data_IF_342037603769
#
_entry.id   IF_342037603769
#
_cell.length_a   1.000
_cell.length_b   1.000
_cell.length_c   1.000
_cell.angle_alpha   90.00
_cell.angle_beta   90.00
_cell.angle_gamma   90.00
#
_symmetry.space_group_name_H-M   'P 1'
#
loop_
_entity.id
_entity.type
_entity.pdbx_description
1 polymer ?
#
# COMPACT_ATOMS: atom_id res chain seq x y z
N UNK A 1 16.52 -90.88 105.02
CA UNK A 1 15.58 -89.61 105.21
C UNK A 1 15.84 -88.92 104.09
N UNK A 2 14.17 -88.55 103.53
CA UNK A 2 14.49 -87.63 102.70
C UNK A 2 14.95 -87.19 101.19
N UNK A 3 14.12 -87.52 100.33
CA UNK A 3 13.51 -86.68 99.24
C UNK A 3 14.63 -85.50 98.65
N UNK A 4 14.85 -85.19 97.60
CA UNK A 4 13.80 -85.81 96.15
C UNK A 4 14.10 -84.57 95.07
N UNK A 5 13.48 -84.54 93.95
CA UNK A 5 13.48 -83.65 92.84
C UNK A 5 15.07 -83.08 92.40
N UNK A 6 15.40 -83.27 91.44
CA UNK A 6 15.30 -82.21 90.10
C UNK A 6 15.86 -82.75 88.70
N UNK A 7 14.97 -83.29 87.97
CA UNK A 7 15.83 -83.52 86.81
C UNK A 7 14.42 -82.84 85.63
N UNK A 8 14.85 -81.38 85.46
CA UNK A 8 13.76 -80.57 84.61
C UNK A 8 14.53 -79.65 84.46
N UNK A 9 15.59 -79.45 84.05
CA UNK A 9 16.32 -78.19 83.74
C UNK A 9 17.05 -78.18 81.82
N UNK A 10 16.96 -78.93 81.55
CA UNK A 10 17.30 -79.29 80.09
C UNK A 10 16.37 -78.06 78.80
N UNK A 11 15.32 -79.42 79.24
CA UNK A 11 13.71 -78.38 78.56
C UNK A 11 13.65 -77.17 78.68
N UNK A 12 13.63 -76.67 79.82
CA UNK A 12 13.30 -75.51 80.26
C UNK A 12 14.18 -74.28 79.53
N UNK A 13 15.51 -74.44 79.54
CA UNK A 13 16.19 -73.85 79.00
C UNK A 13 16.17 -73.63 77.17
N UNK A 14 15.78 -75.05 76.68
CA UNK A 14 15.59 -75.31 75.73
C UNK A 14 14.15 -74.47 74.62
N UNK A 15 13.07 -74.54 75.65
CA UNK A 15 12.03 -73.57 75.67
C UNK A 15 12.26 -72.09 75.69
N UNK A 16 13.24 -71.69 76.92
CA UNK A 16 13.57 -70.17 76.45
C UNK A 16 14.36 -69.69 75.27
N UNK A 17 15.36 -70.69 74.54
CA UNK A 17 16.05 -70.23 73.42
C UNK A 17 14.88 -70.01 72.18
N UNK A 18 13.80 -71.51 72.42
CA UNK A 18 13.51 -71.45 71.57
C UNK A 18 12.37 -69.90 71.12
N UNK A 19 11.65 -69.52 72.03
CA UNK A 19 11.05 -68.45 72.87
C UNK A 19 11.75 -66.97 72.33
N UNK A 20 12.94 -66.79 72.53
CA UNK A 20 13.92 -66.16 72.20
C UNK A 20 14.33 -65.64 70.90
N UNK A 21 14.24 -67.08 70.36
CA UNK A 21 14.63 -67.58 68.91
C UNK A 21 13.13 -66.64 68.03
N UNK A 22 12.03 -67.33 68.56
CA UNK A 22 10.58 -66.57 68.05
C UNK A 22 10.55 -65.08 68.12
N UNK A 23 10.68 -64.32 69.30
CA UNK A 23 11.10 -63.06 69.53
C UNK A 23 11.88 -62.33 68.42
N UNK A 24 12.97 -62.79 68.26
CA UNK A 24 13.97 -62.44 67.58
C UNK A 24 13.40 -62.42 66.31
N UNK A 25 13.06 -63.12 65.66
CA UNK A 25 12.70 -63.65 64.13
C UNK A 25 11.02 -62.18 64.00
N UNK A 26 10.26 -62.27 64.94
CA UNK A 26 8.78 -61.88 65.33
C UNK A 26 9.64 -60.03 64.77
N UNK A 27 10.75 -59.48 65.67
CA UNK A 27 11.60 -58.46 66.01
C UNK A 27 12.07 -58.41 64.34
N UNK A 28 12.62 -59.14 63.57
CA UNK A 28 12.83 -58.82 62.20
C UNK A 28 12.06 -58.61 61.12
N UNK A 29 10.98 -59.88 61.47
CA UNK A 29 10.04 -59.27 60.53
C UNK A 29 9.05 -57.91 60.59
N UNK A 30 9.11 -57.79 61.74
CA UNK A 30 8.60 -55.92 62.38
C UNK A 30 9.54 -54.67 61.78
N UNK A 31 10.37 -55.22 62.03
CA UNK A 31 11.44 -54.44 61.42
C UNK A 31 11.96 -54.03 59.97
N UNK A 32 11.48 -55.41 59.05
CA UNK A 32 11.71 -55.61 57.74
C UNK A 32 10.09 -54.56 57.66
N UNK A 33 9.10 -55.04 57.74
CA UNK A 33 8.05 -54.77 57.37
C UNK A 33 7.70 -52.82 57.34
N UNK A 34 8.34 -52.40 59.05
CA UNK A 34 8.17 -50.89 59.60
C UNK A 34 9.52 -50.40 57.73
N UNK A 35 10.70 -50.70 57.46
CA UNK A 35 11.35 -50.34 55.92
C UNK A 35 10.77 -50.40 55.07
N UNK A 36 9.73 -51.80 54.85
CA UNK A 36 8.87 -51.50 53.43
C UNK A 36 7.93 -50.53 53.30
N UNK A 37 7.17 -50.06 55.03
CA UNK A 37 6.38 -48.78 54.65
C UNK A 37 7.09 -48.00 54.74
N UNK A 38 7.82 -47.51 55.25
CA UNK A 38 8.79 -46.17 55.33
C UNK A 38 9.53 -46.31 53.71
N UNK A 39 9.87 -47.23 53.19
CA UNK A 39 10.24 -47.13 51.76
C UNK A 39 8.90 -47.01 50.27
N UNK A 40 7.41 -47.32 50.67
CA UNK A 40 6.84 -46.83 50.36
C UNK A 40 6.32 -45.33 50.47
N UNK A 41 6.14 -44.80 51.45
CA UNK A 41 6.09 -43.70 52.04
C UNK A 41 7.23 -42.38 50.91
N UNK A 42 8.24 -42.63 50.96
CA UNK A 42 9.56 -42.08 50.77
C UNK A 42 9.36 -42.44 49.33
N UNK A 43 8.94 -43.44 48.76
CA UNK A 43 8.61 -43.15 47.11
C UNK A 43 7.26 -42.48 46.81
N UNK A 44 6.25 -42.60 47.55
CA UNK A 44 4.85 -41.28 47.29
C UNK A 44 5.71 -40.41 47.20
N UNK A 45 6.22 -39.40 48.44
CA UNK A 45 6.86 -38.43 48.69
C UNK A 45 7.83 -37.70 47.44
N UNK A 46 8.45 -38.96 47.00
CA UNK A 46 9.57 -38.40 46.11
C UNK A 46 8.62 -38.05 44.60
N UNK A 47 7.43 -38.74 44.62
CA UNK A 47 6.47 -38.79 43.13
C UNK A 47 5.70 -37.66 43.01
N UNK A 48 5.58 -37.23 44.54
CA UNK A 48 4.53 -35.91 44.75
C UNK A 48 5.80 -34.91 44.75
N UNK A 49 6.58 -34.78 44.66
CA UNK A 49 8.15 -33.97 44.53
C UNK A 49 8.12 -33.39 43.37
N UNK A 50 8.22 -34.83 42.50
CA UNK A 50 8.73 -34.80 41.01
C UNK A 50 7.23 -34.05 40.12
N UNK A 51 6.14 -34.00 40.61
CA UNK A 51 4.70 -33.81 40.32
C UNK A 51 4.87 -32.22 40.39
N UNK A 52 4.98 -31.83 42.02
CA UNK A 52 4.94 -30.41 42.09
C UNK A 52 5.97 -29.62 40.91
N UNK A 53 7.39 -30.32 40.95
CA UNK A 53 8.15 -29.83 39.94
C UNK A 53 8.13 -29.35 38.81
N UNK A 54 7.31 -30.33 37.93
CA UNK A 54 6.64 -30.42 36.73
C UNK A 54 5.26 -29.28 36.39
N UNK A 55 4.44 -29.16 37.44
CA UNK A 55 3.93 -28.12 37.80
C UNK A 55 4.03 -27.04 37.52
N UNK A 56 5.57 -26.62 38.95
CA UNK A 56 5.82 -25.26 38.63
C UNK A 56 6.88 -25.01 37.12
N UNK A 57 6.80 -25.52 36.62
CA UNK A 57 7.57 -25.36 35.41
C UNK A 57 6.60 -25.35 34.07
N UNK A 58 5.25 -26.12 34.25
CA UNK A 58 4.35 -25.71 33.43
C UNK A 58 3.73 -24.46 33.73
N UNK A 59 3.27 -23.72 35.28
CA UNK A 59 3.34 -22.76 35.63
C UNK A 59 4.00 -21.68 35.30
N UNK A 60 5.60 -21.76 35.37
CA UNK A 60 6.72 -20.42 34.76
C UNK A 60 6.70 -20.61 32.78
N UNK A 61 5.77 -21.68 32.56
CA UNK A 61 5.94 -22.05 31.17
C UNK A 61 4.71 -20.77 30.45
N UNK A 62 3.52 -21.10 31.24
CA UNK A 62 2.15 -20.61 30.98
C UNK A 62 2.24 -18.91 31.20
N UNK A 63 2.80 -18.47 32.49
CA UNK A 63 3.57 -17.23 33.07
C UNK A 63 4.13 -16.55 31.53
N UNK A 64 5.22 -16.85 31.12
CA UNK A 64 6.10 -16.62 29.93
C UNK A 64 5.25 -16.79 28.89
N UNK A 65 4.40 -17.41 28.15
CA UNK A 65 3.23 -17.41 27.44
C UNK A 65 2.70 -16.57 27.05
N UNK A 66 1.78 -16.27 28.43
CA UNK A 66 1.01 -15.04 28.56
C UNK A 66 1.74 -13.37 28.52
N UNK A 67 2.90 -13.13 29.47
CA UNK A 67 3.50 -12.03 29.14
C UNK A 67 4.39 -11.57 27.80
N UNK A 68 4.63 -12.63 26.90
CA UNK A 68 4.96 -12.90 25.78
C UNK A 68 3.97 -12.21 24.69
N UNK A 69 2.71 -12.56 24.45
CA UNK A 69 1.79 -12.65 24.26
C UNK A 69 0.90 -11.34 24.38
N UNK A 70 1.16 -10.57 25.43
CA UNK A 70 0.34 -9.28 26.22
C UNK A 70 1.71 -8.13 25.40
N UNK A 71 2.72 -8.25 25.64
CA UNK A 71 4.02 -7.51 24.66
C UNK A 71 3.83 -7.50 23.18
N UNK A 72 3.37 -8.86 22.65
CA UNK A 72 3.29 -8.80 20.96
C UNK A 72 2.08 -7.99 20.36
N UNK A 73 1.07 -8.40 21.59
CA UNK A 73 -0.71 -7.12 21.14
C UNK A 73 -0.31 -5.97 21.50
N UNK A 74 0.72 -5.54 22.62
CA UNK A 74 1.17 -4.15 22.58
C UNK A 74 2.00 -3.18 21.65
N UNK A 75 2.68 -3.99 21.06
CA UNK A 75 3.49 -3.70 20.06
C UNK A 75 3.07 -3.60 18.91
N UNK A 76 1.94 -4.76 18.45
CA UNK A 76 0.81 -4.61 17.73
C UNK A 76 -0.16 -3.22 17.65
N UNK A 77 -0.63 -2.72 18.55
CA UNK A 77 -1.37 -1.53 18.77
C UNK A 77 -0.67 -0.49 18.90
N UNK A 78 0.78 -0.90 19.32
CA UNK A 78 1.51 0.48 18.80
C UNK A 78 1.69 0.86 17.57
N UNK A 79 1.97 0.09 16.74
CA UNK A 79 2.75 -0.10 15.04
C UNK A 79 0.98 0.48 14.34
N UNK A 80 -0.35 0.03 14.81
CA UNK A 80 -1.21 0.12 14.16
C UNK A 80 -1.77 1.92 14.63
N UNK A 81 -1.47 2.38 15.97
CA UNK A 81 -1.41 4.06 15.96
C UNK A 81 -0.64 4.59 14.93
N UNK A 82 1.02 4.41 15.21
CA UNK A 82 1.77 5.10 14.44
C UNK A 82 1.72 5.07 13.03
N UNK A 83 0.93 3.76 12.32
CA UNK A 83 0.40 4.03 11.21
C UNK A 83 -0.99 4.85 10.94
N UNK A 84 -1.96 4.99 11.83
CA UNK A 84 -2.82 5.49 11.39
C UNK A 84 -2.70 7.00 11.39
N UNK A 85 -1.63 7.60 12.59
CA UNK A 85 -1.24 8.58 12.78
C UNK A 85 -0.34 8.92 11.25
N UNK A 86 0.37 8.17 10.43
CA UNK A 86 1.15 8.71 9.59
C UNK A 86 -0.10 8.86 8.64
N UNK A 87 -1.32 7.95 8.10
CA UNK A 87 -1.86 8.22 7.32
C UNK A 87 -2.60 9.33 7.58
N UNK A 88 -3.46 9.98 8.42
CA UNK A 88 -3.88 11.23 8.92
C UNK A 88 -2.79 12.10 8.70
N UNK A 89 -1.86 12.30 8.58
CA UNK A 89 -0.75 13.25 8.23
C UNK A 89 -0.86 13.01 7.21
N UNK A 90 -0.65 12.38 5.95
CA UNK A 90 -0.87 11.92 4.71
C UNK A 90 -2.29 12.64 4.19
N UNK A 91 -2.91 12.65 4.75
CA UNK A 91 -4.51 13.02 4.54
C UNK A 91 -4.96 14.77 5.00
N UNK A 92 -4.08 15.04 5.90
CA UNK A 92 -3.77 16.81 6.10
C UNK A 92 -3.23 16.98 5.10
N UNK A 93 -2.41 16.43 4.84
CA UNK A 93 -1.23 16.98 3.02
C UNK A 93 -2.30 17.55 2.24
N UNK A 94 -2.81 16.20 1.75
CA UNK A 94 -3.96 15.86 0.71
C UNK A 94 -5.06 17.28 0.53
N UNK A 95 -5.46 17.46 1.85
CA UNK A 95 -6.44 18.41 2.03
C UNK A 95 -5.86 19.97 2.00
N UNK A 96 -5.02 20.23 2.13
CA UNK A 96 -3.94 21.69 2.06
C UNK A 96 -3.90 21.69 0.31
N UNK A 97 -4.12 20.90 -0.11
CA UNK A 97 -3.09 20.90 -1.57
C UNK A 97 -4.39 21.02 -2.50
N UNK A 98 -6.00 20.36 -1.75
CA UNK A 98 -6.93 20.77 -2.26
C UNK A 98 -7.63 21.83 -2.31
N UNK A 99 -7.13 22.37 -1.69
CA UNK A 99 -7.40 24.17 -1.24
C UNK A 99 -6.59 24.86 -1.70
N UNK A 100 -5.54 25.06 -2.04
CA UNK A 100 -4.59 25.30 -2.89
C UNK A 100 -5.17 25.18 -4.51
N UNK A 101 -5.29 24.53 -4.81
CA UNK A 101 -6.51 24.23 -5.81
C UNK A 101 -7.70 25.17 -6.28
N UNK A 102 -8.56 24.59 -5.31
CA UNK A 102 -9.94 25.64 -5.34
C UNK A 102 -9.29 27.14 -4.79
N UNK A 103 -8.18 27.43 -4.07
CA UNK A 103 -7.88 28.76 -4.32
C UNK A 103 -7.52 29.75 -6.05
N UNK A 104 -6.57 28.37 -6.21
CA UNK A 104 -6.30 28.64 -8.34
C UNK A 104 -7.64 28.68 -8.81
N UNK A 105 -8.34 28.05 -8.68
CA UNK A 105 -9.49 28.11 -9.71
C UNK A 105 -10.46 29.30 -9.24
N UNK A 106 -10.67 29.48 -8.11
CA UNK A 106 -11.38 30.64 -7.71
C UNK A 106 -10.85 31.99 -8.28
N UNK A 107 -9.17 32.15 -7.77
CA UNK A 107 -8.74 33.14 -9.08
C UNK A 107 -8.47 33.38 -10.20
N UNK A 108 -9.22 31.83 -10.89
CA UNK A 108 -9.30 31.76 -12.61
C UNK A 108 -10.35 32.56 -12.89
N UNK A 109 -11.57 32.26 -11.76
CA UNK A 109 -12.88 32.33 -12.42
C UNK A 109 -12.91 33.92 -11.66
N UNK A 110 -12.36 34.82 -11.03
CA UNK A 110 -12.55 35.80 -10.36
C UNK A 110 -11.68 36.74 -11.85
N UNK A 111 -10.37 36.29 -12.22
CA UNK A 111 -9.76 36.64 -13.55
C UNK A 111 -10.23 36.84 -14.78
N UNK A 112 -11.45 35.40 -15.42
CA UNK A 112 -12.62 35.68 -16.50
C UNK A 112 -13.51 36.33 -15.81
N UNK A 113 -14.05 36.97 -15.04
CA UNK A 113 -14.84 37.62 -14.87
C UNK A 113 -13.92 39.31 -14.83
N UNK A 114 -12.93 39.61 -14.46
CA UNK A 114 -12.57 40.64 -14.41
C UNK A 114 -11.65 41.06 -15.79
N UNK A 115 -11.30 40.32 -16.55
CA UNK A 115 -11.11 40.31 -17.99
C UNK A 115 -11.87 41.06 -18.84
N UNK A 116 -11.62 42.47 -19.21
CA UNK A 116 -12.83 43.29 -19.47
C UNK A 116 -13.36 42.51 -20.94
N UNK A 117 -15.19 42.12 -20.57
CA UNK A 117 -15.64 41.37 -21.88
C UNK A 117 -15.35 42.51 -23.08
N UNK A 118 -15.05 41.67 -24.03
CA UNK A 118 -14.86 42.91 -25.02
C UNK A 118 -16.39 43.55 -25.39
N UNK A 119 -16.20 44.60 -25.80
CA UNK A 119 -17.71 45.59 -25.95
C UNK A 119 -18.16 44.65 -27.16
N UNK A 120 -19.17 44.75 -27.12
CA UNK A 120 -20.04 43.90 -28.53
C UNK A 120 -19.26 44.20 -29.52
N UNK A 121 -18.89 45.86 -29.53
CA UNK A 121 -18.41 46.54 -30.76
C UNK A 121 -16.78 46.10 -30.86
N UNK A 122 -15.95 45.96 -29.92
CA UNK A 122 -15.26 45.24 -29.99
C UNK A 122 -14.79 43.95 -30.43
N UNK A 123 -16.00 43.09 -29.66
CA UNK A 123 -16.20 41.76 -30.33
C UNK A 123 -17.10 41.46 -31.46
N UNK A 124 -17.60 42.22 -32.26
CA UNK A 124 -17.53 42.71 -33.43
C UNK A 124 -16.21 42.32 -34.25
N UNK A 125 -15.53 43.54 -34.17
CA UNK A 125 -14.38 43.89 -34.35
C UNK A 125 -13.41 42.28 -34.21
N UNK A 126 -13.55 41.82 -33.22
CA UNK A 126 -12.38 40.36 -33.15
C UNK A 126 -13.33 39.12 -34.24
N UNK A 127 -14.36 39.29 -34.03
CA UNK A 127 -15.31 38.18 -34.80
C UNK A 127 -15.28 38.63 -36.26
N UNK A 128 -15.09 39.84 -36.91
CA UNK A 128 -15.22 40.38 -37.96
C UNK A 128 -13.38 39.82 -38.68
N UNK A 129 -12.64 40.14 -37.48
CA UNK A 129 -11.32 39.96 -38.27
C UNK A 129 -11.26 38.65 -37.94
N UNK A 130 -11.60 37.84 -37.27
CA UNK A 130 -11.92 36.27 -37.23
C UNK A 130 -12.87 35.57 -38.67
N UNK A 131 -13.81 36.85 -39.09
CA UNK A 131 -14.63 36.13 -40.37
C UNK A 131 -13.58 35.96 -41.46
N UNK A 132 -12.60 37.18 -41.58
CA UNK A 132 -11.24 37.30 -42.64
C UNK A 132 -10.15 35.91 -42.46
N UNK A 133 -10.38 35.93 -41.54
CA UNK A 133 -9.25 34.17 -41.27
C UNK A 133 -9.87 33.21 -41.95
N UNK A 134 -8.39 32.50 -42.24
CA UNK A 134 -8.44 30.86 -43.27
C UNK A 134 -8.19 29.57 -41.87
N UNK A 135 -8.91 28.71 -42.13
CA UNK A 135 -9.22 27.77 -41.78
C UNK A 135 -8.23 26.11 -42.02
N UNK A 136 -7.69 25.67 -41.47
CA UNK A 136 -7.47 24.30 -41.95
C UNK A 136 -8.14 23.23 -41.55
N UNK A 137 -8.79 23.42 -40.31
CA UNK A 137 -9.79 22.54 -39.55
C UNK A 137 -9.23 21.04 -39.26
N UNK A 138 -8.27 21.77 -38.53
CA UNK A 138 -7.18 19.90 -37.90
C UNK A 138 -7.98 20.43 -36.24
N UNK A 139 -7.65 19.42 -35.84
CA UNK A 139 -8.18 19.41 -33.86
C UNK A 139 -6.02 18.98 -34.07
N UNK A 140 -5.94 20.09 -32.71
CA UNK A 140 -4.49 19.58 -32.46
C UNK A 140 -4.30 19.88 -31.02
N UNK A 141 -3.12 18.80 -30.69
CA UNK A 141 -2.61 19.30 -29.50
C UNK A 141 -1.21 19.55 -29.21
N UNK A 142 -1.13 20.03 -27.95
CA UNK A 142 0.48 20.46 -27.60
C UNK A 142 1.29 19.70 -27.95
N UNK A 143 2.17 19.28 -28.86
CA UNK A 143 3.82 18.83 -28.42
C UNK A 143 4.01 17.92 -27.66
N UNK A 144 4.90 17.16 -27.69
CA UNK A 144 5.18 15.87 -26.71
C UNK A 144 6.18 17.27 -26.22
N UNK A 145 6.78 16.70 -24.52
CA UNK A 145 8.07 17.42 -24.15
C UNK A 145 9.14 17.41 -25.03
N UNK A 146 9.72 18.15 -25.63
CA UNK A 146 10.81 18.13 -26.02
C UNK A 146 11.23 18.62 -27.27
N UNK A 147 9.72 18.59 -28.47
CA UNK A 147 9.33 18.72 -29.20
C UNK A 147 9.12 20.41 -29.64
N UNK A 148 9.14 21.06 -30.55
CA UNK A 148 8.47 22.53 -31.11
C UNK A 148 7.40 21.92 -32.32
N UNK A 149 6.02 22.44 -32.18
CA UNK A 149 4.92 22.13 -33.19
C UNK A 149 4.39 21.74 -32.40
N UNK A 150 2.78 21.27 -33.38
CA UNK A 150 1.85 21.39 -32.97
C UNK A 150 1.43 19.52 -33.43
N UNK A 151 1.11 18.90 -32.81
CA UNK A 151 0.66 17.57 -33.13
C UNK A 151 -0.89 17.51 -33.89
N UNK A 152 -1.12 16.79 -34.72
CA UNK A 152 -2.52 16.39 -35.61
C UNK A 152 -3.44 15.33 -34.83
N UNK A 153 -4.45 15.85 -33.72
CA UNK A 153 -4.87 14.83 -32.98
C UNK A 153 -5.97 14.17 -34.27
N UNK A 154 -6.69 14.86 -35.35
CA UNK A 154 -7.37 14.82 -35.40
C UNK A 154 -8.17 15.91 -36.43
N UNK A 155 -9.19 16.07 -37.47
CA UNK A 155 -9.37 16.60 -38.40
C UNK A 155 -11.04 16.36 -38.44
N UNK A 156 -11.76 18.30 -38.76
CA UNK A 156 -12.78 18.02 -39.18
C UNK A 156 -13.48 16.79 -40.70
N UNK A 157 -14.72 16.25 -40.61
CA UNK A 157 -14.69 15.43 -42.07
C UNK A 157 -14.69 16.64 -43.29
N UNK A 158 -15.33 17.81 -42.56
CA UNK A 158 -15.44 18.35 -44.24
C UNK A 158 -14.67 19.37 -43.86
N UNK A 159 -13.43 19.43 -43.43
CA UNK A 159 -12.16 20.01 -43.34
C UNK A 159 -11.05 20.24 -44.41
N UNK A 160 -10.69 20.94 -45.24
CA UNK A 160 -9.39 20.89 -46.20
C UNK A 160 -8.61 20.17 -45.50
N UNK A 161 -8.23 19.94 -44.64
CA UNK A 161 -6.67 19.01 -43.68
C UNK A 161 -6.98 17.56 -43.88
N UNK A 162 -8.81 17.57 -44.43
CA UNK A 162 -8.98 15.87 -44.19
C UNK A 162 -9.27 15.23 -45.31
N UNK A 163 -8.97 16.39 -46.68
CA UNK A 163 -8.73 16.35 -48.35
C UNK A 163 -7.30 16.46 -48.77
N UNK A 164 -6.36 16.78 -47.42
CA UNK A 164 -5.06 17.17 -48.34
C UNK A 164 -3.62 16.33 -47.95
N UNK A 165 -4.67 14.98 -47.66
CA UNK A 165 -3.39 13.68 -47.02
C UNK A 165 -2.58 13.79 -45.97
N UNK A 166 -2.95 14.90 -44.98
CA UNK A 166 -2.61 15.13 -43.54
C UNK A 166 -3.25 13.75 -42.51
N UNK A 167 -2.45 13.11 -41.84
CA UNK A 167 -2.75 12.40 -40.76
C UNK A 167 -2.83 12.75 -39.41
N UNK A 168 -3.66 12.31 -38.41
CA UNK A 168 -3.43 11.99 -36.71
C UNK A 168 -2.63 11.56 -36.88
N UNK A 169 -1.65 11.94 -36.02
CA UNK A 169 -0.10 11.62 -35.49
C UNK A 169 0.79 12.52 -36.30
N UNK A 170 0.67 13.40 -36.88
CA UNK A 170 1.49 14.05 -37.83
C UNK A 170 1.96 15.30 -36.65
N UNK A 171 3.29 15.84 -36.85
CA UNK A 171 3.63 17.29 -36.35
C UNK A 171 4.02 18.03 -36.82
N UNK A 172 3.05 19.20 -37.50
CA UNK A 172 3.27 20.52 -37.57
C UNK A 172 4.38 21.48 -37.19
N UNK A 173 5.42 21.66 -37.75
CA UNK A 173 6.40 22.01 -37.45
C UNK A 173 6.96 23.44 -37.77
N UNK A 174 6.07 23.68 -39.36
CA UNK A 174 6.45 24.57 -40.11
C UNK A 174 4.90 25.05 -41.14
N UNK A 175 4.93 26.27 -41.52
CA UNK A 175 4.07 26.46 -42.39
C UNK A 175 4.17 27.83 -43.69
N UNK A 176 4.09 27.31 -44.34
CA UNK A 176 4.93 27.91 -45.62
C UNK A 176 6.37 28.56 -45.49
N UNK A 177 6.93 27.75 -44.58
CA UNK A 177 8.56 27.70 -44.64
C UNK A 177 8.44 28.84 -43.00
N UNK A 178 7.34 29.05 -42.52
CA UNK A 178 7.60 29.98 -41.30
C UNK A 178 7.55 28.80 -39.86
N UNK A 179 8.38 29.02 -38.88
CA UNK A 179 8.31 28.36 -37.91
C UNK A 179 6.96 28.22 -37.32
N UNK A 180 6.43 27.16 -36.94
CA UNK A 180 4.99 27.36 -35.83
C UNK A 180 5.89 26.06 -34.57
N UNK A 181 6.21 27.05 -33.66
CA UNK A 181 6.70 26.38 -32.14
C UNK A 181 5.65 25.98 -31.64
N UNK A 182 4.42 26.43 -31.44
CA UNK A 182 3.18 26.27 -30.85
C UNK A 182 1.67 26.17 -31.12
N UNK A 183 0.90 26.43 -30.55
CA UNK A 183 -0.49 26.14 -30.78
C UNK A 183 -0.92 27.83 -31.41
N UNK A 184 -0.35 28.50 -30.33
CA UNK A 184 -0.73 30.04 -30.88
C UNK A 184 -0.57 30.70 -32.05
N UNK A 185 1.05 30.36 -32.26
CA UNK A 185 1.32 30.73 -33.72
C UNK A 185 0.67 30.00 -34.61
N UNK A 186 0.71 28.81 -34.85
CA UNK A 186 -0.18 28.42 -35.86
C UNK A 186 -1.56 29.32 -35.90
N UNK A 187 -2.53 29.78 -35.01
CA UNK A 187 -3.66 29.83 -35.09
C UNK A 187 -3.59 31.51 -35.89
N UNK A 188 -2.80 32.37 -34.99
CA UNK A 188 -2.16 33.57 -35.26
C UNK A 188 -1.68 33.65 -37.38
N UNK A 189 -1.16 32.45 -37.95
CA UNK A 189 -0.50 32.78 -38.73
C UNK A 189 -2.09 32.22 -39.79
N UNK A 190 -3.10 32.11 -39.09
CA UNK A 190 -4.00 31.10 -39.90
C UNK A 190 -5.14 32.18 -39.96
N UNK A 191 -4.86 33.79 -38.88
CA UNK A 191 -5.77 34.54 -39.04
C UNK A 191 -5.66 35.71 -40.20
N UNK A 192 -4.03 35.63 -40.57
CA UNK A 192 -3.73 36.52 -41.31
C UNK A 192 -3.84 36.06 -42.83
N UNK A 193 -4.25 34.58 -43.36
CA UNK A 193 -4.45 33.90 -44.61
C UNK A 193 -6.08 34.41 -44.80
N UNK A 194 -5.96 34.13 -46.33
CA UNK A 194 -7.15 34.55 -46.95
C UNK A 194 -7.61 33.27 -47.50
N UNK A 195 -9.09 33.26 -46.74
CA UNK A 195 -9.70 31.63 -47.36
C UNK A 195 -9.86 31.22 -48.95
N UNK A 196 -9.42 30.28 -48.77
CA UNK A 196 -9.16 29.72 -50.33
C UNK A 196 -8.24 29.59 -50.89
N UNK A 197 -7.11 30.20 -49.98
CA UNK A 197 -5.87 29.99 -50.72
C UNK A 197 -5.19 28.83 -50.17
N UNK A 198 -4.04 28.36 -50.70
CA UNK A 198 -3.28 26.98 -51.00
C UNK A 198 -2.14 27.12 -50.03
N UNK A 199 -2.10 26.79 -48.61
CA UNK A 199 -1.16 27.14 -47.68
C UNK A 199 -0.33 25.48 -47.62
N UNK A 200 0.86 25.77 -47.48
CA UNK A 200 1.92 24.62 -47.49
C UNK A 200 2.26 24.28 -45.99
N UNK A 201 2.26 22.71 -45.80
CA UNK A 201 2.17 22.63 -44.51
C UNK A 201 3.15 21.55 -44.42
N UNK A 202 4.53 21.64 -43.43
CA UNK A 202 5.17 20.58 -42.67
C UNK A 202 5.32 20.11 -41.86
N UNK A 203 4.91 19.07 -41.97
CA UNK A 203 5.05 18.22 -40.90
C UNK A 203 5.92 17.15 -40.44
N UNK A 204 6.21 16.58 -39.46
CA UNK A 204 6.76 15.46 -39.38
C UNK A 204 6.01 14.21 -38.87
N UNK A 205 5.98 13.09 -39.92
CA UNK A 205 5.30 11.67 -39.56
C UNK A 205 6.22 10.75 -39.30
N UNK A 206 6.49 10.19 -37.93
CA UNK A 206 7.09 9.01 -37.60
C UNK A 206 9.12 9.34 -38.10
N UNK A 207 8.96 11.09 -37.91
CA UNK A 207 10.40 11.53 -38.15
C UNK A 207 10.61 11.86 -39.53
N UNK A 208 9.49 11.29 -40.49
CA UNK A 208 10.16 12.10 -41.59
C UNK A 208 9.47 12.85 -42.18
N UNK A 209 10.44 14.48 -42.41
CA UNK A 209 9.96 15.70 -43.02
C UNK A 209 8.78 15.66 -44.21
N UNK A 210 7.61 15.60 -44.18
CA UNK A 210 6.77 15.75 -45.75
C UNK A 210 6.10 17.30 -45.61
N UNK A 211 5.40 17.30 -47.05
CA UNK A 211 4.81 18.47 -47.31
C UNK A 211 3.31 18.55 -47.98
N UNK A 212 2.50 19.22 -47.15
CA UNK A 212 1.18 19.10 -47.83
C UNK A 212 0.79 20.62 -48.25
N UNK A 213 0.20 20.34 -49.35
CA UNK A 213 -0.55 21.61 -49.66
C UNK A 213 -2.51 21.51 -49.14
N UNK A 214 -2.83 22.42 -48.55
CA UNK A 214 -4.04 22.54 -47.84
C UNK A 214 -4.59 23.48 -48.37
N UNK A 215 -5.43 23.90 -49.37
CA UNK A 215 -6.59 24.54 -49.16
C UNK A 215 -7.20 25.58 -48.33
N UNK A 216 -6.83 26.28 -47.83
CA UNK A 216 -7.74 27.08 -46.25
C UNK A 216 -9.24 27.08 -46.83
N UNK A 217 -10.16 27.44 -45.89
CA UNK A 217 -11.87 27.83 -46.04
C UNK A 217 -11.71 29.03 -45.18
N UNK A 218 -12.71 29.36 -45.26
CA UNK A 218 -13.37 30.55 -44.06
C UNK A 218 -13.79 29.84 -42.90
N UNK A 219 -13.71 30.66 -41.85
CA UNK A 219 -14.19 29.75 -40.29
C UNK A 219 -15.67 29.95 -40.77
N UNK A 220 -16.75 28.38 -40.46
CA UNK A 220 -18.12 28.81 -40.75
C UNK A 220 -18.80 29.52 -39.83
N UNK A 221 -19.44 30.07 -40.20
CA UNK A 221 -20.38 31.06 -39.85
C UNK A 221 -21.01 30.11 -39.84
N UNK A 222 -21.31 30.06 -38.58
CA UNK A 222 -22.55 28.91 -37.99
C UNK A 222 -23.64 29.74 -38.38
N UNK A 223 -24.99 28.94 -38.43
CA UNK A 223 -26.49 29.44 -39.10
C UNK A 223 -27.03 30.05 -37.74
#
# INVERSE_FOLDING_TARGET
MQTGSTSRLPWVLSGILAVALCALGAWHLHQVALARSWRAQLREQHQLLVELETLRLENERLRAATAAATNESSAETTRELLRLRSEVTQMRKQLAELETLRAANARLLQALQSTPQLSPTQMAHVVAARKQGAILGVLIQPAPAGQNGVLVAGFDPQSPAATSGLQPGDLIYALDGRPIPNAGVLQAEMLTRTPGETVVVDVLRSNTPMRFHVRTRAFPATP
#
